data_IF_919036588752
#
_entry.id   IF_919036588752
#
_cell.length_a   1.000
_cell.length_b   1.000
_cell.length_c   1.000
_cell.angle_alpha   90.00
_cell.angle_beta   90.00
_cell.angle_gamma   90.00
#
_symmetry.space_group_name_H-M   'P 1'
#
loop_
_entity.id
_entity.type
_entity.pdbx_description
1 polymer ?
#
# COMPACT_ATOMS: atom_id res chain seq x y z
N UNK A 1 3.80 17.94 -17.22
CA UNK A 1 2.89 18.25 -15.74
C UNK A 1 3.22 16.65 -15.58
N UNK A 2 3.90 16.45 -14.76
CA UNK A 2 5.03 14.81 -14.01
C UNK A 2 2.82 15.08 -12.90
N UNK A 3 2.53 14.16 -13.75
CA UNK A 3 1.22 13.71 -12.37
C UNK A 3 2.05 13.14 -11.45
N UNK A 4 2.68 13.22 -10.55
CA UNK A 4 2.51 12.70 -8.96
C UNK A 4 1.14 11.95 -8.65
N UNK A 5 1.46 10.31 -9.45
CA UNK A 5 0.19 9.79 -9.39
C UNK A 5 0.09 9.84 -7.36
N UNK A 6 -1.09 9.76 -7.18
CA UNK A 6 -1.20 9.41 -5.61
C UNK A 6 -1.68 8.19 -5.16
N UNK A 7 -0.43 7.83 -3.91
CA UNK A 7 0.04 6.38 -3.43
C UNK A 7 -1.12 5.81 -3.48
N UNK A 8 -2.32 6.55 -3.12
CA UNK A 8 -3.48 5.76 -2.78
C UNK A 8 -4.13 5.08 -4.30
N UNK A 9 -3.51 6.31 -5.40
CA UNK A 9 -4.40 5.77 -6.92
C UNK A 9 -3.20 4.90 -7.81
N UNK A 10 -2.01 4.69 -6.97
CA UNK A 10 -0.78 3.65 -7.75
C UNK A 10 -1.80 2.32 -7.31
N UNK A 11 -1.86 2.11 -5.41
CA UNK A 11 -2.57 0.80 -4.94
C UNK A 11 -3.96 0.69 -5.31
N UNK A 12 -4.46 1.42 -5.48
CA UNK A 12 -5.94 1.15 -5.94
C UNK A 12 -5.83 0.69 -7.56
N UNK A 13 -5.47 1.18 -8.71
CA UNK A 13 -5.03 0.44 -9.77
C UNK A 13 -4.55 -0.84 -10.18
N UNK A 14 -3.72 -1.18 -8.68
CA UNK A 14 -2.92 -2.26 -8.73
C UNK A 14 -3.74 -3.13 -8.48
N UNK A 15 -4.76 -2.82 -7.32
CA UNK A 15 -5.81 -3.67 -6.88
C UNK A 15 -6.35 -4.04 -7.41
N UNK A 16 -7.31 -2.89 -8.88
CA UNK A 16 -8.62 -3.47 -9.28
C UNK A 16 -7.86 -3.63 -10.84
N UNK A 17 -6.17 -4.51 -11.05
CA UNK A 17 -5.95 -5.50 -11.94
C UNK A 17 -5.63 -4.03 -13.25
N UNK A 18 -6.01 -2.91 -13.09
CA UNK A 18 -5.71 -1.83 -14.05
C UNK A 18 -4.05 -1.38 -14.45
N UNK A 19 -2.65 -2.19 -13.47
CA UNK A 19 -1.99 -2.05 -13.65
C UNK A 19 -1.17 -3.14 -12.97
N UNK A 20 -0.39 -3.88 -13.10
CA UNK A 20 0.55 -4.82 -12.54
C UNK A 20 1.15 -4.38 -11.09
N UNK A 21 1.13 -5.04 -10.39
CA UNK A 21 1.83 -4.73 -8.98
C UNK A 21 3.11 -4.89 -8.81
N UNK A 22 3.58 -3.63 -9.37
CA UNK A 22 5.27 -3.16 -9.42
C UNK A 22 6.15 -2.69 -7.98
N UNK A 23 7.25 -2.93 -8.11
CA UNK A 23 7.86 -2.30 -7.07
C UNK A 23 7.85 -0.81 -6.92
N UNK A 24 6.88 -0.01 -7.82
CA UNK A 24 6.36 1.79 -7.23
C UNK A 24 5.18 1.05 -6.62
N UNK A 25 3.81 0.08 -6.95
CA UNK A 25 3.37 -0.59 -6.23
C UNK A 25 3.53 -0.46 -4.58
N UNK A 26 4.58 -1.51 -4.30
CA UNK A 26 5.48 -1.71 -3.46
C UNK A 26 5.87 -0.59 -2.16
N UNK A 27 6.47 0.42 -2.95
CA UNK A 27 6.97 1.76 -2.78
C UNK A 27 5.82 2.21 -1.93
N UNK A 28 4.47 2.42 -2.80
CA UNK A 28 3.42 3.05 -2.04
C UNK A 28 2.71 2.96 -1.51
N UNK A 29 2.85 1.20 -1.34
CA UNK A 29 2.21 0.86 -0.35
C UNK A 29 3.29 1.19 1.18
N UNK A 30 4.36 0.81 1.23
CA UNK A 30 4.89 0.98 2.06
C UNK A 30 4.78 2.05 3.13
N UNK A 31 5.01 3.67 1.71
CA UNK A 31 4.95 5.00 2.35
C UNK A 31 3.74 5.09 3.10
N UNK A 32 2.22 4.24 2.53
CA UNK A 32 0.96 4.10 3.13
C UNK A 32 1.11 3.58 4.59
N UNK A 33 2.09 2.95 4.63
CA UNK A 33 1.93 2.04 6.13
C UNK A 33 2.50 2.70 7.05
N UNK A 34 4.01 3.52 6.62
CA UNK A 34 4.67 4.18 7.35
C UNK A 34 3.58 5.44 7.93
N UNK A 35 2.28 6.05 6.85
CA UNK A 35 2.18 7.02 7.25
C UNK A 35 0.85 6.80 8.30
N UNK A 36 0.51 5.48 7.77
CA UNK A 36 -0.66 4.81 9.20
C UNK A 36 -0.28 4.88 10.47
N UNK A 37 1.18 4.09 10.17
CA UNK A 37 1.48 4.09 11.66
C UNK A 37 1.89 5.30 12.62
N UNK A 38 2.16 5.89 11.95
CA UNK A 38 2.24 7.79 12.30
C UNK A 38 0.64 7.79 12.71
N UNK A 39 0.10 8.07 11.77
CA UNK A 39 -1.44 8.29 12.18
C UNK A 39 -2.08 7.72 13.64
N UNK A 40 -1.32 5.92 13.82
CA UNK A 40 -2.03 5.60 14.50
C UNK A 40 -1.18 5.68 16.03
N UNK A 41 -0.10 5.85 16.19
CA UNK A 41 0.94 6.69 16.70
C UNK A 41 0.51 7.78 17.88
N UNK A 42 0.12 9.06 16.34
CA UNK A 42 -0.45 10.31 17.42
C UNK A 42 -2.12 10.49 17.50
N UNK A 43 -3.07 9.03 17.02
CA UNK A 43 -4.14 9.09 17.52
C UNK A 43 -4.81 7.86 17.92
N UNK A 44 -4.61 7.60 19.43
CA UNK A 44 -5.36 6.24 20.03
C UNK A 44 -6.77 5.66 19.24
N UNK A 45 -7.26 6.64 19.11
CA UNK A 45 -8.80 6.07 18.49
C UNK A 45 -8.38 5.87 16.99
N UNK A 46 -7.61 5.69 16.45
CA UNK A 46 -7.22 4.95 15.43
C UNK A 46 -6.21 4.00 14.80
N UNK A 47 -6.06 3.34 16.65
CA UNK A 47 -5.38 2.13 16.95
C UNK A 47 -5.51 1.27 16.04
N UNK A 48 -6.77 0.93 15.91
CA UNK A 48 -7.69 -0.41 15.42
C UNK A 48 -7.57 -0.30 13.77
N UNK A 49 -6.87 1.14 13.34
CA UNK A 49 -7.43 0.70 11.97
C UNK A 49 -6.32 0.17 11.02
N UNK A 50 -6.50 -0.76 10.06
CA UNK A 50 -5.85 -1.32 9.09
C UNK A 50 -5.96 -1.47 8.12
N UNK A 51 -5.11 -2.13 6.86
CA UNK A 51 -5.35 -1.94 5.55
C UNK A 51 -6.61 -3.18 5.34
N UNK A 52 -7.06 -2.85 4.42
CA UNK A 52 -7.80 -4.09 4.14
C UNK A 52 -7.41 -5.52 3.20
N UNK A 53 -8.31 -6.81 3.85
CA UNK A 53 -7.13 -8.09 3.40
C UNK A 53 -7.03 -7.47 1.80
N UNK A 54 -7.40 -6.88 0.61
CA UNK A 54 -6.67 -6.97 -0.69
C UNK A 54 -5.64 -6.48 -0.46
N UNK A 55 -5.91 -5.68 0.04
CA UNK A 55 -3.98 -4.59 0.17
C UNK A 55 -2.93 -6.09 0.77
N UNK A 56 -3.44 -6.61 1.87
CA UNK A 56 -2.67 -7.37 2.53
C UNK A 56 -2.29 -8.57 2.02
N UNK A 57 -3.38 -9.00 0.99
CA UNK A 57 -2.77 -10.19 0.21
C UNK A 57 -2.13 -9.62 -0.84
N UNK A 58 -1.90 -8.14 -1.61
CA UNK A 58 -0.65 -7.79 -2.62
C UNK A 58 0.61 -7.53 -1.59
N UNK A 59 0.44 -7.11 -0.51
CA UNK A 59 2.01 -7.62 0.09
C UNK A 59 2.26 -9.09 0.49
N UNK A 60 1.61 -9.79 0.40
CA UNK A 60 1.76 -11.13 0.44
C UNK A 60 2.81 -11.51 -0.96
N UNK A 61 1.71 -11.36 -1.94
CA UNK A 61 2.09 -11.48 -2.74
C UNK A 61 3.50 -10.99 -3.30
N UNK A 62 4.16 -9.47 -2.70
CA UNK A 62 5.76 -9.38 -2.81
C UNK A 62 6.59 -10.24 -2.33
N UNK A 63 6.01 -10.99 -1.05
CA UNK A 63 7.27 -11.40 -0.52
C UNK A 63 7.39 -12.87 -0.89
N UNK A 64 6.04 -13.17 -1.84
CA UNK A 64 6.01 -14.78 -2.56
C UNK A 64 7.17 -14.32 -3.81
N UNK A 65 7.30 -13.30 -4.91
CA UNK A 65 8.00 -12.74 -5.85
C UNK A 65 9.61 -12.88 -5.19
N UNK A 66 9.68 -11.84 -3.83
CA UNK A 66 11.30 -11.98 -3.44
C UNK A 66 12.12 -13.37 -3.08
N UNK A 67 11.47 -14.30 -3.27
CA UNK A 67 11.95 -15.41 -2.62
C UNK A 67 11.98 -16.28 -4.13
N UNK A 68 12.08 -15.89 -4.93
CA UNK A 68 11.72 -16.48 -6.80
C UNK A 68 12.97 -16.25 -6.92
#
# INVERSE_FOLDING_TARGET
MHTDMNHFEIVSQSLTGLRPADEQTFDSINFLADSLQTVRKTHPRLAGVEFSPQVKALIEQESLLAIS
#
